data_IF_020342642300
#
_entry.id   IF_020342642300
#
_cell.length_a   1.000
_cell.length_b   1.000
_cell.length_c   1.000
_cell.angle_alpha   90.00
_cell.angle_beta   90.00
_cell.angle_gamma   90.00
#
_symmetry.space_group_name_H-M   'P 1'
#
loop_
_entity.id
_entity.type
_entity.pdbx_description
1 polymer ?
#
# COMPACT_ATOMS: atom_id res chain seq x y z
N UNK A 1 -25.82 44.96 43.82
CA UNK A 1 -27.07 44.95 43.03
C UNK A 1 -26.56 44.90 41.63
N UNK A 2 -26.04 46.10 41.17
CA UNK A 2 -25.25 46.05 39.51
C UNK A 2 -24.18 45.40 39.32
N UNK A 3 -23.20 45.11 40.04
CA UNK A 3 -21.94 44.81 40.50
C UNK A 3 -22.05 43.51 39.85
N UNK A 4 -22.85 42.74 40.74
CA UNK A 4 -23.62 41.52 41.32
C UNK A 4 -23.97 41.01 39.37
N UNK A 5 -25.20 41.71 39.31
CA UNK A 5 -25.35 41.28 37.65
C UNK A 5 -24.54 41.46 36.25
N UNK A 6 -23.60 42.04 36.68
CA UNK A 6 -22.91 42.34 35.82
C UNK A 6 -21.53 41.37 35.55
N UNK A 7 -21.27 40.78 36.67
CA UNK A 7 -20.36 39.38 37.10
C UNK A 7 -21.17 37.98 36.62
N UNK A 8 -22.48 38.14 36.72
CA UNK A 8 -23.46 36.92 36.12
C UNK A 8 -23.74 36.95 34.77
N UNK A 9 -23.75 38.42 34.45
CA UNK A 9 -23.24 38.49 33.07
C UNK A 9 -22.15 38.26 31.71
N UNK A 10 -21.23 38.25 32.93
CA UNK A 10 -19.82 37.90 32.35
C UNK A 10 -19.53 36.43 32.49
N UNK A 11 -20.02 35.54 33.72
CA UNK A 11 -19.97 34.25 33.73
C UNK A 11 -20.85 33.83 32.84
N UNK A 12 -22.15 33.63 32.40
CA UNK A 12 -23.07 33.44 31.34
C UNK A 12 -21.98 33.43 30.13
N UNK A 13 -21.85 34.82 29.69
CA UNK A 13 -21.08 34.96 28.52
C UNK A 13 -19.96 33.88 28.03
N UNK A 14 -19.25 33.50 29.53
CA UNK A 14 -18.07 32.78 29.26
C UNK A 14 -18.45 31.10 29.27
N UNK A 15 -19.31 30.74 29.96
CA UNK A 15 -20.23 29.53 29.94
C UNK A 15 -20.67 29.10 28.64
N UNK A 16 -21.29 30.28 28.48
CA UNK A 16 -21.95 29.93 27.24
C UNK A 16 -20.93 29.83 25.98
N UNK A 17 -20.28 30.46 25.77
CA UNK A 17 -19.37 30.52 24.87
C UNK A 17 -18.39 29.73 24.64
N UNK A 18 -18.27 29.11 25.90
CA UNK A 18 -16.86 27.90 25.68
C UNK A 18 -17.89 26.75 25.48
N UNK A 19 -18.86 26.35 26.06
CA UNK A 19 -19.95 25.27 25.85
C UNK A 19 -20.08 25.18 24.42
N UNK A 20 -20.28 26.10 23.66
CA UNK A 20 -20.53 26.62 21.86
C UNK A 20 -19.65 25.94 21.21
N UNK A 21 -18.35 26.82 21.77
CA UNK A 21 -16.55 26.34 21.13
C UNK A 21 -16.43 24.17 21.45
N UNK A 22 -16.54 24.16 22.97
CA UNK A 22 -16.43 22.20 22.79
C UNK A 22 -17.49 21.56 21.86
N UNK A 23 -18.44 21.89 22.14
CA UNK A 23 -19.52 21.15 20.94
C UNK A 23 -19.34 21.38 19.58
N UNK A 24 -18.71 22.29 19.31
CA UNK A 24 -17.53 22.80 17.70
C UNK A 24 -16.82 21.99 17.44
N UNK A 25 -15.65 22.05 18.42
CA UNK A 25 -14.15 20.96 18.56
C UNK A 25 -14.64 19.73 18.31
N UNK A 26 -15.65 19.28 19.41
CA UNK A 26 -16.05 17.79 20.01
C UNK A 26 -17.06 17.29 18.32
N UNK A 27 -18.18 18.04 17.17
CA UNK A 27 -18.44 17.73 16.67
C UNK A 27 -17.51 17.70 15.40
N UNK A 28 -16.68 18.69 15.31
CA UNK A 28 -15.90 18.73 13.55
C UNK A 28 -15.45 17.27 13.53
N UNK A 29 -14.63 16.79 14.18
CA UNK A 29 -14.25 15.28 13.27
C UNK A 29 -15.65 14.08 12.78
N UNK A 30 -16.93 14.68 12.98
CA UNK A 30 -17.99 13.75 12.47
C UNK A 30 -18.59 14.92 11.67
N UNK A 31 -18.98 16.16 11.43
CA UNK A 31 -19.11 17.02 10.46
C UNK A 31 -17.93 16.85 9.45
N UNK A 32 -17.06 16.64 9.65
CA UNK A 32 -15.87 17.21 8.11
C UNK A 32 -14.84 16.09 7.73
N UNK A 33 -15.68 14.67 8.00
CA UNK A 33 -14.93 13.80 7.47
C UNK A 33 -16.02 13.46 6.27
N UNK A 34 -15.47 13.08 5.16
CA UNK A 34 -16.17 12.78 3.66
C UNK A 34 -16.08 11.48 3.27
N UNK A 35 -16.55 10.16 3.31
CA UNK A 35 -15.85 9.21 2.51
C UNK A 35 -17.63 9.17 1.67
N UNK A 36 -16.61 8.90 0.26
CA UNK A 36 -16.81 8.18 -1.21
C UNK A 36 -16.85 6.73 -1.46
N UNK A 37 -17.56 6.37 -1.58
CA UNK A 37 -17.60 4.69 -1.72
C UNK A 37 -17.92 4.52 -3.29
N UNK A 38 -17.46 3.98 -4.35
CA UNK A 38 -18.08 2.86 -4.89
C UNK A 38 -17.10 1.56 -5.63
N UNK A 39 -17.63 1.35 -7.43
CA UNK A 39 -16.17 0.49 -8.12
C UNK A 39 -16.16 1.82 -8.80
N UNK A 40 -15.15 0.69 -9.57
CA UNK A 40 -13.75 1.69 -10.84
C UNK A 40 -13.71 0.22 -11.70
N UNK A 41 -14.15 -0.09 -12.53
CA UNK A 41 -13.93 -0.98 -14.18
C UNK A 41 -12.55 -0.24 -14.37
N UNK A 42 -11.35 -1.37 -14.11
CA UNK A 42 -10.00 -0.90 -14.14
C UNK A 42 -9.49 -2.22 -15.72
N UNK A 43 -8.61 -1.64 -16.59
CA UNK A 43 -8.35 -2.38 -17.36
C UNK A 43 -6.62 -2.40 -18.45
N UNK A 44 -6.16 -3.37 -18.18
CA UNK A 44 -4.59 -3.57 -18.49
C UNK A 44 -4.03 -2.41 -19.43
N UNK A 45 -2.99 -1.53 -19.03
CA UNK A 45 -2.89 -0.45 -19.52
C UNK A 45 -3.01 0.37 -20.09
N UNK A 46 -5.00 0.71 -19.83
CA UNK A 46 -5.65 1.99 -19.56
C UNK A 46 -5.64 2.47 -18.61
N UNK A 47 -5.51 3.67 -18.51
CA UNK A 47 -5.48 4.60 -17.41
C UNK A 47 -7.34 5.11 -17.11
N UNK A 48 -7.23 5.17 -16.14
CA UNK A 48 -8.87 5.16 -15.45
C UNK A 48 -8.83 7.24 -14.12
N UNK A 49 -9.80 7.77 -14.78
CA UNK A 49 -9.73 8.68 -13.98
C UNK A 49 -11.11 8.81 -13.23
N UNK A 50 -10.67 8.81 -11.71
CA UNK A 50 -11.46 8.61 -11.10
C UNK A 50 -12.23 10.56 -10.32
N UNK A 51 -12.71 10.98 -10.72
CA UNK A 51 -12.90 12.49 -10.18
C UNK A 51 -13.21 12.21 -8.19
N UNK A 52 -12.98 13.35 -7.68
CA UNK A 52 -13.96 13.32 -6.48
C UNK A 52 -15.10 14.42 -6.44
N UNK A 53 -15.91 13.84 -5.83
CA UNK A 53 -17.34 13.91 -6.06
C UNK A 53 -17.23 15.70 -5.25
N UNK A 54 -16.46 15.37 -4.15
CA UNK A 54 -17.17 17.29 -3.65
C UNK A 54 -15.81 17.91 -4.39
N UNK A 55 -15.52 19.75 -4.27
CA UNK A 55 -14.82 20.31 -4.38
C UNK A 55 -13.74 20.14 -2.86
N UNK A 56 -12.39 19.96 -3.07
CA UNK A 56 -11.84 19.73 -1.72
C UNK A 56 -11.37 21.25 -1.72
N UNK A 57 -10.90 21.44 -0.09
CA UNK A 57 -10.45 22.89 0.74
C UNK A 57 -8.97 22.87 0.50
N UNK A 58 -8.57 24.08 0.93
CA UNK A 58 -6.81 23.91 1.28
C UNK A 58 -6.65 23.08 2.09
N UNK A 59 -5.78 22.36 2.36
CA UNK A 59 -5.20 21.29 3.45
C UNK A 59 -6.28 19.63 3.65
N UNK A 60 -7.53 19.84 2.89
CA UNK A 60 -7.99 18.41 3.26
C UNK A 60 -6.61 17.21 3.04
N UNK A 61 -7.31 16.55 3.39
CA UNK A 61 -6.21 15.19 3.56
C UNK A 61 -6.93 14.26 2.88
N UNK A 62 -6.84 13.82 1.40
CA UNK A 62 -6.96 12.71 0.79
C UNK A 62 -6.73 11.59 0.80
N UNK A 63 -7.35 10.68 1.15
CA UNK A 63 -6.50 9.25 1.05
C UNK A 63 -8.34 8.47 0.06
N UNK A 64 -7.31 7.52 -0.83
CA UNK A 64 -8.10 6.47 -1.53
C UNK A 64 -7.57 5.07 -1.08
N UNK A 65 -8.69 4.01 -0.82
CA UNK A 65 -8.19 2.65 -0.69
C UNK A 65 -9.00 1.83 -1.50
N UNK A 66 -8.32 1.56 -2.16
CA UNK A 66 -8.90 0.27 -3.49
C UNK A 66 -8.41 -0.58 -2.88
N UNK A 67 -9.81 -1.82 -3.13
CA UNK A 67 -10.32 -3.27 -2.37
C UNK A 67 -9.67 -3.95 -3.64
N UNK A 68 -8.27 -4.74 -4.01
CA UNK A 68 -7.83 -5.65 -5.28
C UNK A 68 -6.38 -6.01 -5.12
N UNK A 69 -6.59 -7.60 -5.48
CA UNK A 69 -5.31 -7.98 -5.50
C UNK A 69 -4.61 -7.28 -6.88
N UNK A 70 -4.89 -6.49 -7.84
CA UNK A 70 -4.27 -6.12 -8.62
C UNK A 70 -3.17 -5.10 -8.23
N UNK A 71 -2.19 -4.82 -8.95
CA UNK A 71 -1.02 -4.24 -8.83
C UNK A 71 -2.06 -2.83 -9.51
N UNK A 72 -1.93 -1.94 -8.68
CA UNK A 72 -2.68 -0.50 -9.12
C UNK A 72 -2.02 0.71 -8.71
N UNK A 73 -0.77 1.33 -9.71
CA UNK A 73 -0.24 2.62 -9.89
C UNK A 73 -1.76 3.22 -9.59
N UNK A 74 -1.21 4.14 -8.42
CA UNK A 74 -2.30 5.67 -7.88
C UNK A 74 -1.74 7.31 -8.01
N UNK A 75 -2.13 7.85 -9.10
CA UNK A 75 -1.45 9.17 -9.00
C UNK A 75 -2.54 10.64 -8.69
N UNK A 76 -2.29 11.41 -8.32
CA UNK A 76 -3.75 12.32 -7.90
C UNK A 76 -3.11 13.61 -8.98
N UNK A 77 -4.74 13.75 -9.73
CA UNK A 77 -4.33 15.22 -10.31
C UNK A 77 -5.22 16.64 -9.98
N UNK A 78 -4.98 17.32 -10.81
CA UNK A 78 -5.68 18.80 -10.51
C UNK A 78 -5.57 19.52 -11.52
N UNK A 79 -6.53 19.75 -12.71
CA UNK A 79 -6.84 20.86 -13.62
C UNK A 79 -5.36 20.11 -15.11
N UNK A 80 -5.21 18.80 -14.73
CA UNK A 80 -4.20 18.78 -15.80
C UNK A 80 -3.25 18.34 -15.35
N UNK A 81 -2.50 18.44 -13.47
CA UNK A 81 -1.52 18.63 -13.27
C UNK A 81 -1.27 17.50 -12.50
N UNK A 82 -0.09 17.29 -11.93
CA UNK A 82 0.03 15.57 -11.65
C UNK A 82 -0.21 16.55 -9.67
N UNK A 83 -0.24 15.88 -8.42
CA UNK A 83 0.15 16.30 -7.59
C UNK A 83 0.70 15.08 -7.24
N UNK A 84 1.64 15.97 -5.71
CA UNK A 84 2.61 15.16 -4.97
C UNK A 84 1.95 13.94 -3.80
N UNK A 85 1.84 12.62 -4.01
CA UNK A 85 1.52 11.63 -3.22
C UNK A 85 2.62 11.88 -2.01
N UNK A 86 1.95 11.09 -0.62
CA UNK A 86 2.67 11.26 -0.21
C UNK A 86 2.42 9.85 0.77
N UNK A 87 3.62 9.10 1.30
CA UNK A 87 3.21 7.97 1.79
C UNK A 87 2.80 8.00 3.12
N UNK A 88 1.57 6.71 3.09
CA UNK A 88 1.15 6.68 4.17
C UNK A 88 1.95 5.84 5.22
N UNK A 89 2.70 7.04 5.86
CA UNK A 89 3.07 5.75 7.48
C UNK A 89 2.28 5.95 8.01
N UNK A 90 1.49 4.33 8.33
CA UNK A 90 0.50 4.05 9.43
C UNK A 90 1.53 4.01 11.05
N UNK A 91 1.58 4.97 11.75
CA UNK A 91 2.32 4.87 12.93
C UNK A 91 2.33 3.84 13.75
N UNK A 92 3.02 2.61 13.54
CA UNK A 92 3.86 1.72 14.68
C UNK A 92 3.49 0.19 14.06
N UNK A 93 3.46 0.21 12.55
CA UNK A 93 3.52 -1.29 12.13
C UNK A 93 4.86 -1.31 10.96
N UNK A 94 5.95 -1.19 10.41
CA UNK A 94 6.46 -1.56 9.44
C UNK A 94 6.81 -2.59 8.74
N UNK A 95 5.39 -2.80 7.56
CA UNK A 95 4.92 -4.06 7.14
C UNK A 95 4.82 -3.38 6.15
N UNK A 96 5.35 -3.27 4.85
CA UNK A 96 5.28 -3.28 3.67
C UNK A 96 4.75 -4.30 2.98
N UNK A 97 4.95 -5.61 3.74
CA UNK A 97 4.20 -7.11 3.70
C UNK A 97 2.74 -7.06 3.85
N UNK A 98 2.57 -6.38 4.80
CA UNK A 98 0.98 -6.40 5.70
C UNK A 98 -0.38 -6.06 4.46
N UNK A 99 0.04 -5.00 3.78
CA UNK A 99 -0.87 -4.03 2.97
C UNK A 99 -0.96 -5.39 1.39
N UNK A 100 0.02 -5.73 0.97
CA UNK A 100 -0.20 -7.22 0.09
C UNK A 100 -1.35 -8.08 0.60
N UNK A 101 -0.80 -8.50 1.97
CA UNK A 101 -1.62 -9.26 2.67
C UNK A 101 -3.33 -9.21 2.55
N UNK A 102 -3.34 -7.65 2.38
CA UNK A 102 -5.09 -6.90 2.93
C UNK A 102 -5.32 -6.66 1.47
N UNK A 103 -4.62 -6.80 0.51
CA UNK A 103 -5.21 -6.80 -0.77
C UNK A 103 -5.95 -5.57 -1.25
N UNK A 104 -5.05 -4.18 -0.45
CA UNK A 104 -5.48 -3.18 -0.60
C UNK A 104 -4.62 -1.78 -0.99
N UNK A 105 -5.07 -1.20 -2.08
CA UNK A 105 -3.98 -0.22 -3.04
C UNK A 105 -4.39 1.14 -2.07
N UNK A 106 -3.29 1.36 -1.29
CA UNK A 106 -4.00 3.22 -0.92
C UNK A 106 -3.06 4.37 -1.78
N UNK A 107 -3.37 5.03 -1.43
CA UNK A 107 -2.76 6.90 -2.49
C UNK A 107 -3.06 7.74 -1.05
N UNK A 108 -2.69 8.86 -1.03
CA UNK A 108 -2.46 9.76 0.22
C UNK A 108 -2.01 11.11 -0.61
N UNK A 109 -2.57 12.34 -0.13
CA UNK A 109 -2.21 13.56 -0.59
C UNK A 109 -2.77 14.72 0.55
N UNK A 110 -2.09 15.81 0.08
CA UNK A 110 -2.94 17.45 1.08
C UNK A 110 -3.31 17.84 -0.05
N UNK A 111 -4.56 18.37 -0.59
CA UNK A 111 -5.35 18.49 -1.26
C UNK A 111 -5.29 20.38 -1.47
N UNK A 112 -5.01 21.12 -2.12
CA UNK A 112 -5.45 22.78 -2.14
C UNK A 112 -6.50 22.64 -2.67
N UNK A 113 -6.89 24.09 -2.56
CA UNK A 113 -8.88 23.91 -2.61
C UNK A 113 -8.75 24.16 -4.36
N UNK A 114 -9.86 23.36 -4.34
CA UNK A 114 -10.87 22.87 -5.89
C UNK A 114 -11.06 21.60 -6.20
N UNK A 115 -10.86 21.52 -7.64
CA UNK A 115 -11.20 20.02 -7.76
C UNK A 115 -10.16 19.30 -8.23
N UNK A 116 -10.31 17.77 -7.60
CA UNK A 116 -8.97 16.72 -7.58
C UNK A 116 -9.63 15.36 -8.73
N UNK A 117 -8.44 14.72 -9.13
CA UNK A 117 -9.03 12.99 -9.27
C UNK A 117 -7.81 12.41 -9.08
N UNK A 118 -8.20 10.82 -9.06
CA UNK A 118 -6.96 9.71 -8.78
C UNK A 118 -7.23 9.58 -10.63
N UNK A 119 -5.93 9.16 -10.55
CA UNK A 119 -5.91 8.73 -11.66
C UNK A 119 -5.34 7.03 -11.42
N UNK A 120 -5.82 6.13 -12.21
CA UNK A 120 -5.68 4.39 -11.48
C UNK A 120 -5.12 3.81 -12.97
N UNK A 121 -4.11 3.60 -12.93
CA UNK A 121 -3.57 3.02 -14.12
C UNK A 121 -3.18 1.04 -13.44
N UNK A 122 -3.84 0.02 -14.06
CA UNK A 122 -3.77 -1.12 -13.91
C UNK A 122 -2.22 -1.49 -15.02
N UNK A 123 -0.93 -1.64 -14.54
CA UNK A 123 0.34 -1.77 -15.39
C UNK A 123 0.69 -3.70 -16.06
N UNK A 124 -0.42 -4.31 -14.89
CA UNK A 124 0.03 -5.85 -15.43
C UNK A 124 -1.37 -6.55 -15.19
N UNK A 125 -1.78 -7.40 -15.35
CA UNK A 125 -2.78 -8.31 -16.26
C UNK A 125 -3.01 -8.83 -14.09
N UNK A 126 -4.21 -9.18 -13.60
CA UNK A 126 -4.69 -9.76 -12.44
C UNK A 126 -3.96 -11.53 -12.43
N UNK A 127 -3.14 -11.61 -11.56
CA UNK A 127 -2.88 -13.09 -11.65
C UNK A 127 -2.79 -13.82 -10.53
N UNK A 128 -2.82 -15.04 -9.88
CA UNK A 128 -3.22 -15.62 -8.77
C UNK A 128 -1.27 -15.05 -7.77
N UNK A 129 -0.84 -14.81 -8.44
CA UNK A 129 0.47 -14.20 -8.07
C UNK A 129 0.60 -12.39 -7.71
N UNK A 130 1.22 -12.16 -6.30
CA UNK A 130 1.44 -10.82 -6.26
C UNK A 130 2.91 -10.20 -7.05
N UNK A 131 2.63 -9.31 -7.38
CA UNK A 131 4.62 -8.71 -8.24
C UNK A 131 4.95 -8.58 -7.25
N UNK A 132 5.84 -8.75 -6.21
CA UNK A 132 6.54 -8.29 -5.62
C UNK A 132 8.15 -7.77 -5.94
N UNK A 133 8.64 -6.07 -5.87
CA UNK A 133 10.07 -5.88 -6.33
C UNK A 133 9.81 -5.90 -8.16
N UNK A 134 9.52 -5.12 -8.29
CA UNK A 134 9.47 -4.47 -9.93
C UNK A 134 10.61 -4.02 -10.24
N UNK A 135 11.83 -4.62 -10.07
CA UNK A 135 12.74 -4.79 -10.57
C UNK A 135 13.62 -3.54 -9.67
N UNK A 136 13.85 -4.00 -8.88
CA UNK A 136 14.62 -3.36 -7.60
C UNK A 136 16.31 -3.09 -7.55
N UNK A 137 16.95 -1.89 -8.49
CA UNK A 137 17.94 -1.85 -8.09
C UNK A 137 18.35 -1.09 -7.08
N UNK A 138 19.16 -1.48 -5.66
CA UNK A 138 19.55 -0.76 -5.02
C UNK A 138 20.25 0.13 -4.93
N UNK A 139 20.14 1.59 -5.08
CA UNK A 139 20.75 2.78 -4.81
C UNK A 139 20.93 2.91 -3.62
N UNK A 140 21.74 3.51 -2.40
CA UNK A 140 22.43 3.28 -1.33
C UNK A 140 21.67 4.80 -0.89
N UNK A 141 21.36 5.74 -1.54
CA UNK A 141 20.85 6.80 -1.74
C UNK A 141 19.49 7.34 -1.41
N UNK A 142 18.44 6.34 -1.67
CA UNK A 142 17.14 6.76 -1.35
C UNK A 142 16.14 7.11 -2.11
N UNK A 143 16.21 6.79 -3.67
CA UNK A 143 15.49 7.69 -4.48
C UNK A 143 15.75 6.86 -5.71
N UNK A 144 15.15 5.42 -5.91
CA UNK A 144 14.43 5.33 -7.08
C UNK A 144 13.35 5.05 -7.70
N UNK A 145 12.95 5.75 -8.76
CA UNK A 145 11.49 5.36 -9.06
C UNK A 145 11.46 4.06 -9.74
N UNK A 146 10.39 3.26 -10.05
CA UNK A 146 9.66 2.04 -10.57
C UNK A 146 9.54 2.49 -11.62
N UNK A 147 10.47 1.42 -12.38
CA UNK A 147 10.72 1.83 -14.37
C UNK A 147 12.27 1.97 -14.58
N UNK A 148 13.06 2.75 -13.77
CA UNK A 148 14.29 2.67 -13.98
C UNK A 148 15.07 2.11 -14.56
N UNK A 149 14.77 0.92 -13.71
CA UNK A 149 16.03 -0.54 -13.79
C UNK A 149 15.98 -1.20 -14.95
N UNK A 150 14.26 -1.46 -15.41
CA UNK A 150 13.95 -2.29 -16.35
C UNK A 150 12.47 -1.89 -16.36
N UNK A 151 11.81 -3.23 -17.61
CA UNK A 151 10.10 -3.21 -17.50
C UNK A 151 10.05 -4.96 -17.57
N UNK A 152 9.20 -5.20 -16.90
CA UNK A 152 8.81 -6.44 -16.35
C UNK A 152 7.01 -6.53 -17.34
N UNK A 153 6.74 -7.62 -18.31
CA UNK A 153 5.28 -8.07 -18.50
C UNK A 153 5.40 -9.12 -17.94
N UNK A 154 3.43 -9.47 -18.33
CA UNK A 154 3.20 -10.85 -17.65
C UNK A 154 2.06 -11.41 -18.58
N UNK A 155 2.03 -12.36 -19.09
CA UNK A 155 1.60 -12.77 -20.10
C UNK A 155 1.09 -14.38 -20.22
N UNK A 156 0.26 -14.52 -21.22
CA UNK A 156 0.04 -16.29 -21.31
C UNK A 156 0.77 -16.74 -22.55
N UNK A 157 1.37 -17.94 -22.51
CA UNK A 157 2.01 -18.53 -23.80
C UNK A 157 1.58 -19.92 -23.61
N UNK A 158 1.53 -20.70 -25.17
CA UNK A 158 0.81 -21.75 -24.81
C UNK A 158 2.50 -22.41 -25.33
N UNK A 159 3.01 -23.73 -24.51
CA UNK A 159 3.68 -24.49 -25.43
C UNK A 159 3.21 -25.61 -25.23
N UNK A 160 3.01 -26.93 -26.20
CA UNK A 160 2.89 -28.59 -26.10
C UNK A 160 1.33 -28.50 -25.77
N UNK A 161 0.60 -27.41 -26.13
CA UNK A 161 -1.14 -27.51 -25.56
C UNK A 161 -1.58 -27.04 -23.83
N UNK A 162 0.13 -26.48 -23.34
CA UNK A 162 -0.74 -26.18 -21.92
C UNK A 162 -0.09 -24.90 -21.63
N UNK A 163 -1.12 -24.07 -21.24
CA UNK A 163 -0.89 -22.75 -20.93
C UNK A 163 0.10 -22.34 -19.57
N UNK A 164 0.94 -21.36 -19.42
CA UNK A 164 1.88 -21.30 -18.77
C UNK A 164 2.06 -19.48 -18.82
N UNK A 165 2.17 -19.16 -17.55
CA UNK A 165 2.62 -18.10 -17.42
C UNK A 165 3.79 -17.26 -17.72
N UNK A 166 3.81 -16.33 -18.81
CA UNK A 166 5.32 -15.59 -19.29
C UNK A 166 5.10 -14.61 -18.48
N UNK A 167 6.53 -14.49 -18.10
CA UNK A 167 7.21 -13.40 -16.95
C UNK A 167 8.44 -12.83 -17.99
N UNK A 168 8.17 -11.68 -18.29
CA UNK A 168 9.60 -11.36 -19.29
C UNK A 168 9.79 -10.28 -18.67
N UNK A 169 11.29 -9.77 -18.44
CA UNK A 169 11.78 -9.00 -18.25
C UNK A 169 12.94 -8.34 -18.70
N UNK A 170 13.21 -7.38 -19.11
CA UNK A 170 13.80 -5.90 -19.97
C UNK A 170 14.84 -5.54 -19.11
N UNK A 171 15.90 -5.81 -19.10
CA UNK A 171 17.22 -4.23 -18.26
C UNK A 171 17.08 -3.19 -19.03
N UNK A 172 17.20 -2.19 -18.68
CA UNK A 172 17.60 -0.69 -19.37
C UNK A 172 18.66 0.28 -18.57
N UNK A 173 19.26 -0.92 -17.52
CA UNK A 173 20.34 -0.48 -16.50
C UNK A 173 21.03 -1.06 -16.46
N UNK A 174 22.57 -0.96 -15.67
CA UNK A 174 23.65 -1.94 -16.07
C UNK A 174 23.38 -2.54 -14.03
N UNK A 175 22.25 -2.24 -13.44
CA UNK A 175 21.75 -2.75 -11.98
C UNK A 175 21.17 -4.33 -12.27
N UNK A 176 21.26 -4.62 -10.82
CA UNK A 176 20.77 -5.83 -10.94
C UNK A 176 18.81 -6.01 -11.45
N UNK A 177 18.56 -6.68 -11.93
CA UNK A 177 16.95 -6.74 -11.98
C UNK A 177 16.61 -8.06 -11.51
N UNK A 178 15.63 -8.24 -11.03
CA UNK A 178 15.14 -9.18 -10.17
C UNK A 178 13.38 -9.06 -9.93
N UNK A 179 12.58 -9.59 -10.71
CA UNK A 179 10.87 -9.93 -10.13
C UNK A 179 10.95 -11.19 -9.18
N UNK A 180 9.83 -10.53 -8.31
CA UNK A 180 9.35 -12.11 -7.46
C UNK A 180 8.11 -12.15 -7.47
N UNK A 181 7.18 -13.08 -7.98
CA UNK A 181 5.66 -13.90 -7.88
C UNK A 181 5.50 -14.40 -6.67
N UNK A 182 4.49 -13.84 -5.76
CA UNK A 182 4.44 -14.48 -4.36
C UNK A 182 3.06 -14.89 -4.17
N UNK A 183 2.68 -15.83 -3.91
CA UNK A 183 1.69 -16.23 -3.78
C UNK A 183 1.40 -16.61 -2.22
N UNK A 184 0.10 -15.95 -1.67
CA UNK A 184 -0.04 -16.37 -0.46
C UNK A 184 -0.35 -18.00 -0.36
N UNK A 185 -0.08 -18.47 1.14
CA UNK A 185 -0.55 -19.50 1.75
C UNK A 185 -0.72 -19.05 3.04
N UNK A 186 -1.59 -20.05 3.96
CA UNK A 186 -1.51 -20.06 5.08
C UNK A 186 -1.36 -21.90 5.25
N UNK A 187 -0.36 -22.41 5.64
CA UNK A 187 -0.43 -23.53 5.61
C UNK A 187 0.64 -23.96 6.84
N UNK A 188 0.76 -25.23 7.51
CA UNK A 188 1.65 -26.12 8.64
C UNK A 188 2.27 -26.87 7.56
N UNK A 189 3.73 -26.96 7.28
CA UNK A 189 4.24 -27.98 6.36
C UNK A 189 4.14 -29.31 7.07
N UNK A 190 3.90 -30.48 6.29
CA UNK A 190 3.84 -31.66 7.25
C UNK A 190 4.47 -32.49 5.89
N UNK A 191 5.52 -33.81 6.77
CA UNK A 191 6.31 -34.60 5.98
C UNK A 191 5.94 -35.19 4.55
N UNK A 192 5.09 -35.03 3.96
CA UNK A 192 4.06 -35.63 2.74
C UNK A 192 4.37 -33.84 1.73
N UNK A 193 4.84 -32.73 2.37
CA UNK A 193 4.67 -31.68 1.45
C UNK A 193 5.90 -31.45 0.36
N UNK A 194 4.81 -31.43 -0.79
CA UNK A 194 5.51 -31.42 -2.07
C UNK A 194 5.39 -30.24 -2.97
N UNK A 195 6.00 -29.54 -3.45
CA UNK A 195 5.27 -28.26 -4.78
C UNK A 195 6.14 -29.05 -6.30
N UNK A 196 5.37 -29.12 -7.03
CA UNK A 196 5.77 -29.33 -8.42
C UNK A 196 5.14 -28.43 -9.38
N UNK A 197 5.59 -28.13 -10.65
CA UNK A 197 5.73 -27.62 -11.44
C UNK A 197 6.35 -27.84 -12.94
N UNK A 198 6.30 -27.22 -13.60
CA UNK A 198 6.85 -27.05 -14.86
C UNK A 198 7.40 -25.69 -15.34
N UNK A 199 8.82 -25.62 -15.53
CA UNK A 199 9.08 -24.37 -15.37
C UNK A 199 9.86 -24.20 -17.70
N UNK A 200 9.79 -23.22 -18.24
CA UNK A 200 10.69 -23.23 -19.39
C UNK A 200 11.49 -21.86 -19.29
N UNK A 201 12.02 -21.42 -19.88
CA UNK A 201 12.75 -20.09 -20.44
C UNK A 201 13.23 -19.85 -21.58
N UNK A 202 13.80 -18.38 -21.89
CA UNK A 202 14.08 -17.86 -23.41
C UNK A 202 15.09 -16.73 -22.85
N UNK A 203 16.21 -16.66 -23.12
CA UNK A 203 17.37 -15.87 -22.50
C UNK A 203 18.67 -15.93 -24.47
N UNK A 204 18.91 -14.55 -23.95
CA UNK A 204 19.62 -13.79 -25.53
C UNK A 204 20.92 -14.89 -25.20
N UNK A 205 21.63 -14.68 -24.27
CA UNK A 205 23.03 -14.87 -23.49
C UNK A 205 23.26 -16.04 -22.89
N UNK A 206 22.56 -15.73 -21.66
CA UNK A 206 23.29 -16.45 -20.68
C UNK A 206 21.76 -17.11 -19.39
N UNK A 207 21.34 -18.16 -19.00
CA UNK A 207 20.35 -18.95 -18.46
C UNK A 207 19.50 -17.51 -16.74
N UNK A 208 18.29 -17.39 -16.87
CA UNK A 208 18.29 -16.59 -15.72
C UNK A 208 18.28 -17.38 -14.55
N UNK A 209 18.64 -17.36 -13.79
CA UNK A 209 18.51 -17.36 -12.18
C UNK A 209 16.78 -17.47 -11.61
N UNK A 210 16.12 -18.75 -11.64
CA UNK A 210 15.11 -19.29 -11.20
C UNK A 210 15.11 -19.65 -9.78
N UNK A 211 14.85 -18.90 -8.88
CA UNK A 211 14.27 -19.77 -7.99
C UNK A 211 12.99 -19.84 -7.27
N UNK A 212 12.78 -20.84 -6.51
CA UNK A 212 11.62 -21.21 -5.34
C UNK A 212 11.96 -20.52 -4.39
N UNK A 213 11.01 -20.22 -3.60
CA UNK A 213 10.70 -19.51 -2.68
C UNK A 213 9.70 -20.17 -1.34
N UNK A 214 10.08 -20.02 -0.09
CA UNK A 214 9.37 -20.16 1.01
C UNK A 214 9.21 -19.22 2.12
N UNK A 215 8.17 -17.98 2.58
CA UNK A 215 8.82 -17.65 3.48
C UNK A 215 7.69 -17.94 5.03
N UNK A 216 8.69 -18.87 5.82
CA UNK A 216 8.19 -19.37 6.96
C UNK A 216 8.48 -17.86 8.05
N UNK A 217 6.79 -18.55 8.90
CA UNK A 217 6.40 -17.68 9.65
C UNK A 217 7.06 -17.93 11.08
N UNK A 218 7.21 -18.86 11.46
CA UNK A 218 7.65 -19.60 12.24
C UNK A 218 9.29 -19.03 13.25
N UNK A 219 10.00 -18.94 11.85
CA UNK A 219 11.67 -18.50 12.28
C UNK A 219 11.60 -16.93 11.79
N UNK A 220 10.63 -16.65 10.38
CA UNK A 220 11.27 -15.57 9.43
C UNK A 220 11.84 -15.81 8.83
N UNK A 221 12.45 -16.90 8.15
CA UNK A 221 13.72 -17.11 7.29
C UNK A 221 12.64 -17.38 5.66
N UNK A 222 13.53 -16.72 4.53
CA UNK A 222 13.02 -16.56 3.52
C UNK A 222 13.84 -18.18 2.71
N UNK A 223 13.17 -19.38 2.82
CA UNK A 223 14.07 -20.16 1.96
C UNK A 223 13.91 -20.11 0.69
N UNK A 224 15.23 -20.21 -0.06
CA UNK A 224 15.37 -19.89 -1.64
C UNK A 224 16.01 -21.20 -2.39
N UNK A 225 14.81 -22.05 -3.41
CA UNK A 225 15.68 -23.14 -4.28
C UNK A 225 15.63 -22.89 -5.32
N UNK A 226 17.16 -22.55 -5.80
CA UNK A 226 17.27 -22.96 -7.52
C UNK A 226 16.70 -24.22 -8.18
N UNK A 227 15.57 -23.73 -9.15
CA UNK A 227 15.09 -24.38 -9.84
C UNK A 227 15.94 -25.08 -10.68
N UNK A 228 17.01 -24.87 -11.01
CA UNK A 228 17.96 -25.56 -12.32
C UNK A 228 19.40 -25.70 -11.77
N UNK A 229 19.83 -26.93 -12.77
CA UNK A 229 20.98 -27.06 -12.71
C UNK A 229 22.09 -26.09 -14.22
N UNK A 230 23.27 -25.99 -15.06
CA UNK A 230 23.68 -24.75 -15.52
C UNK A 230 23.37 -25.53 -17.16
N UNK A 231 23.25 -27.00 -17.12
CA UNK A 231 23.33 -27.74 -18.18
C UNK A 231 22.15 -28.14 -19.32
N UNK A 232 20.89 -27.23 -18.90
CA UNK A 232 19.72 -27.12 -19.70
C UNK A 232 19.77 -26.45 -20.77
N UNK A 233 19.39 -26.44 -21.95
CA UNK A 233 19.29 -25.29 -22.87
C UNK A 233 18.06 -24.66 -23.83
N UNK A 234 18.03 -23.33 -23.87
CA UNK A 234 17.00 -21.81 -24.11
C UNK A 234 15.76 -23.21 -24.98
N UNK A 235 14.57 -22.78 -23.74
CA UNK A 235 13.31 -23.21 -24.58
C UNK A 235 12.76 -24.37 -24.45
N UNK A 236 13.50 -25.83 -23.79
CA UNK A 236 13.30 -26.86 -22.94
C UNK A 236 12.95 -26.96 -21.68
N UNK A 237 11.74 -27.40 -21.41
CA UNK A 237 10.91 -27.65 -20.73
C UNK A 237 11.42 -28.45 -19.15
N UNK A 238 11.50 -28.12 -18.35
CA UNK A 238 11.74 -28.59 -16.90
C UNK A 238 10.62 -28.94 -16.10
N UNK A 239 10.89 -30.36 -15.49
CA UNK A 239 10.10 -30.35 -14.36
C UNK A 239 10.58 -29.92 -12.78
N UNK A 240 9.77 -29.11 -12.28
CA UNK A 240 10.90 -29.45 -10.59
C UNK A 240 9.93 -29.69 -9.89
N UNK A 241 10.43 -30.43 -8.37
CA UNK A 241 9.63 -30.69 -7.38
C UNK A 241 10.61 -30.83 -6.55
N UNK A 242 10.03 -29.81 -5.14
CA UNK A 242 10.30 -29.25 -3.75
C UNK A 242 9.50 -29.83 -2.92
N UNK A 243 10.63 -30.76 -2.11
CA UNK A 243 10.12 -31.29 -1.07
C UNK A 243 10.37 -30.76 0.41
N UNK A 244 9.57 -30.93 1.43
CA UNK A 244 9.86 -30.24 3.13
C UNK A 244 11.19 -30.87 3.04
N UNK A 245 11.84 -32.41 2.97
CA UNK A 245 13.41 -32.80 3.46
C UNK A 245 14.36 -32.54 2.44
N UNK A 246 14.01 -31.39 0.99
CA UNK A 246 15.24 -31.18 0.09
C UNK A 246 16.46 -30.23 0.71
N UNK A 247 17.67 -31.67 1.24
CA UNK A 247 18.85 -31.29 1.99
C UNK A 247 19.76 -30.09 0.82
N UNK A 248 19.63 -30.47 -0.53
CA UNK A 248 20.64 -29.76 -1.34
C UNK A 248 20.30 -28.19 -1.31
N UNK A 249 19.25 -27.61 -1.02
CA UNK A 249 19.24 -26.23 -1.18
C UNK A 249 19.17 -25.45 0.44
N UNK A 250 19.01 -26.34 1.29
CA UNK A 250 18.75 -26.34 2.47
C UNK A 250 20.22 -26.27 3.15
N UNK A 251 20.91 -25.22 3.35
CA UNK A 251 21.93 -25.37 3.97
C UNK A 251 21.98 -24.86 5.22
N UNK A 252 20.22 -24.83 5.41
CA UNK A 252 19.44 -24.69 6.86
C UNK A 252 18.29 -25.29 7.12
N UNK A 253 18.64 -26.72 7.76
CA UNK A 253 17.58 -27.22 8.02
C UNK A 253 16.27 -28.50 7.47
N UNK A 254 15.07 -28.68 8.09
CA UNK A 254 14.06 -29.15 7.32
C UNK A 254 12.97 -28.23 7.93
N UNK A 255 12.04 -27.67 6.76
CA UNK A 255 11.05 -27.06 7.10
C UNK A 255 9.84 -27.98 7.64
N UNK A 256 9.85 -29.48 8.01
CA UNK A 256 8.49 -29.54 8.49
C UNK A 256 7.89 -28.93 9.61
N UNK A 257 6.30 -28.86 10.05
CA UNK A 257 6.52 -27.81 11.52
C UNK A 257 6.44 -26.55 11.18
N UNK A 258 6.67 -26.15 9.50
CA UNK A 258 6.83 -24.68 9.61
C UNK A 258 5.32 -24.28 9.45
N UNK A 259 4.82 -22.86 9.75
CA UNK A 259 3.90 -22.21 9.45
C UNK A 259 4.87 -21.37 8.18
N UNK A 260 3.96 -21.52 6.97
CA UNK A 260 4.28 -21.10 5.74
C UNK A 260 3.58 -19.49 5.69
N UNK A 261 3.79 -18.97 5.35
CA UNK A 261 3.25 -17.45 5.09
C UNK A 261 2.88 -16.49 3.23
N UNK A 262 3.92 -17.82 2.59
CA UNK A 262 3.57 -17.70 0.97
C UNK A 262 4.70 -18.45 0.20
N UNK A 263 4.29 -18.98 -0.74
CA UNK A 263 5.25 -19.34 -1.96
C UNK A 263 5.39 -18.36 -2.69
N UNK A 264 6.86 -18.16 -3.36
CA UNK A 264 7.12 -17.54 -4.68
C UNK A 264 8.00 -18.26 -5.58
N UNK A 265 7.77 -17.36 -6.62
CA UNK A 265 9.49 -17.79 -7.79
C UNK A 265 9.84 -16.32 -7.93
N UNK A 266 11.10 -16.50 -7.65
CA UNK A 266 12.28 -15.13 -7.86
C UNK A 266 12.76 -15.39 -10.07
N UNK A 267 12.66 -15.00 -10.37
CA UNK A 267 13.53 -14.80 -11.84
C UNK A 267 14.75 -13.22 -11.37
N UNK A 268 15.72 -13.68 -11.57
CA UNK A 268 17.17 -12.85 -11.51
C UNK A 268 17.76 -12.64 -12.95
N UNK A 269 17.77 -11.83 -13.60
CA UNK A 269 19.15 -11.83 -14.68
C UNK A 269 20.42 -11.50 -14.39
N UNK A 270 20.98 -12.33 -14.82
CA UNK A 270 22.38 -12.52 -14.90
C UNK A 270 23.38 -11.15 -15.32
N UNK A 271 24.55 -10.80 -14.95
CA UNK A 271 24.67 -8.94 -15.64
C UNK A 271 24.91 -9.71 -16.84
N UNK A 272 25.25 -10.16 -17.91
CA UNK A 272 25.24 -10.25 -19.20
C UNK A 272 24.12 -10.51 -20.00
N UNK A 273 22.76 -10.52 -19.08
CA UNK A 273 21.30 -10.64 -19.77
C UNK A 273 21.06 -9.36 -19.82
N UNK A 274 19.98 -9.22 -21.32
CA UNK A 274 19.50 -7.99 -21.07
C UNK A 274 17.85 -8.03 -21.30
N UNK A 275 17.49 -9.36 -21.56
CA UNK A 275 16.31 -10.03 -21.84
C UNK A 275 16.22 -11.31 -21.51
N UNK A 276 14.88 -11.47 -20.25
CA UNK A 276 14.58 -12.87 -20.49
C UNK A 276 12.97 -13.30 -20.16
N UNK A 277 13.01 -14.32 -20.29
CA UNK A 277 11.23 -14.93 -20.69
C UNK A 277 11.12 -16.23 -19.64
N UNK A 278 10.66 -16.00 -18.53
CA UNK A 278 10.54 -17.18 -18.21
C UNK A 278 9.31 -17.68 -17.86
N UNK A 279 8.82 -19.13 -18.59
CA UNK A 279 7.33 -19.68 -18.36
C UNK A 279 7.46 -20.42 -17.54
N UNK A 280 6.49 -20.56 -16.62
CA UNK A 280 5.85 -21.65 -15.82
C UNK A 280 4.34 -21.85 -15.91
N UNK A 281 3.59 -23.23 -15.78
CA UNK A 281 3.04 -23.81 -15.61
C UNK A 281 1.87 -23.62 -14.63
N UNK A 282 1.31 -24.30 -14.52
CA UNK A 282 0.24 -24.63 -12.64
C UNK A 282 1.07 -25.00 -11.86
N UNK A 283 1.09 -24.59 -10.24
CA UNK A 283 1.74 -25.48 -9.55
C UNK A 283 0.96 -26.44 -8.61
N UNK A 284 1.40 -26.92 -8.41
CA UNK A 284 0.78 -28.01 -7.61
C UNK A 284 1.36 -27.98 -6.28
N UNK A 285 0.63 -28.41 -5.03
CA UNK A 285 0.95 -28.15 -4.14
C UNK A 285 0.02 -29.63 -3.24
N UNK A 286 1.02 -30.17 -2.57
CA UNK A 286 0.83 -31.36 -1.82
C UNK A 286 0.82 -31.21 -0.07
N UNK A 287 0.07 -30.83 0.50
CA UNK A 287 0.43 -30.95 2.05
C UNK A 287 -0.34 -31.45 3.12
N UNK A 288 -0.35 -32.45 3.58
CA UNK A 288 -1.58 -33.01 4.88
C UNK A 288 -2.17 -34.07 3.83
N UNK A 289 -1.72 -34.65 3.01
CA UNK A 289 -2.97 -35.96 2.28
C UNK A 289 -3.59 -35.13 1.27
N UNK A 290 -3.82 -33.33 1.30
CA UNK A 290 -4.41 -32.75 0.46
C UNK A 290 -3.67 -32.04 -0.81
N UNK A 291 -4.34 -31.43 -1.70
CA UNK A 291 -3.33 -31.07 -2.97
C UNK A 291 -4.31 -29.61 -3.15
N UNK A 292 -3.94 -28.79 -3.62
CA UNK A 292 -3.91 -27.37 -4.25
C UNK A 292 -3.41 -26.94 -5.51
N UNK A 293 -3.98 -26.57 -6.58
CA UNK A 293 -3.58 -26.33 -7.92
C UNK A 293 -3.85 -24.97 -8.24
N UNK A 294 -3.05 -24.09 -7.99
CA UNK A 294 -2.93 -22.92 -8.92
C UNK A 294 -3.03 -22.66 -10.23
N UNK A 295 -3.66 -22.28 -10.65
CA UNK A 295 -4.25 -22.18 -11.84
C UNK A 295 -3.28 -21.66 -12.90
N UNK A 296 -2.90 -21.54 -13.97
CA UNK A 296 -2.66 -20.50 -15.07
C UNK A 296 -3.63 -19.42 -15.46
N UNK A 297 -4.15 -18.64 -14.86
CA UNK A 297 -5.35 -17.66 -15.03
C UNK A 297 -4.84 -16.01 -14.69
N UNK A 298 -4.87 -15.48 -16.54
CA UNK A 298 -5.03 -14.33 -15.97
C UNK A 298 -6.37 -13.31 -16.71
N UNK A 299 -6.37 -12.32 -16.23
CA UNK A 299 -7.92 -11.53 -15.90
C UNK A 299 -6.96 -10.17 -16.48
N UNK A 300 -7.17 -9.18 -17.33
CA UNK A 300 -7.02 -7.86 -18.13
C UNK A 300 -7.91 -6.86 -17.84
N UNK A 301 -9.31 -7.33 -16.69
CA UNK A 301 -9.92 -6.48 -16.47
C UNK A 301 -10.49 -6.71 -15.15
N UNK A 302 -11.27 -5.74 -14.45
CA UNK A 302 -11.59 -6.02 -12.58
C UNK A 302 -12.63 -4.67 -12.76
N UNK A 303 -13.39 -5.35 -11.58
CA UNK A 303 -14.42 -4.33 -10.95
C UNK A 303 -14.18 -4.23 -9.55
N UNK A 304 -13.23 -2.72 -9.43
CA UNK A 304 -12.34 -2.59 -7.81
C UNK A 304 -13.29 -1.55 -7.24
N UNK A 305 -13.50 -2.08 -6.20
CA UNK A 305 -14.20 -1.30 -4.94
C UNK A 305 -13.41 -0.61 -4.00
N UNK A 306 -13.99 1.04 -4.18
CA UNK A 306 -13.03 2.01 -3.60
C UNK A 306 -13.75 2.66 -2.57
N UNK A 307 -13.08 3.69 -1.67
CA UNK A 307 -13.49 4.20 -0.84
C UNK A 307 -12.74 5.22 -0.57
N UNK A 308 -12.91 6.61 -0.84
CA UNK A 308 -12.25 7.96 -0.62
C UNK A 308 -12.60 8.61 0.55
N UNK A 309 -11.72 8.74 1.25
CA UNK A 309 -11.55 9.53 2.88
C UNK A 309 -11.40 11.03 2.62
N UNK A 310 -12.08 12.09 2.77
CA UNK A 310 -11.55 13.49 2.63
C UNK A 310 -11.90 14.06 3.90
N UNK A 311 -10.48 14.17 4.82
CA UNK A 311 -10.63 14.62 6.56
C UNK A 311 -10.32 16.42 6.17
N UNK A 312 -11.35 16.92 6.48
CA UNK A 312 -11.11 18.28 6.51
C UNK A 312 -10.30 18.89 7.32
N UNK A 313 -9.59 20.53 7.54
CA UNK A 313 -8.90 20.46 8.50
C UNK A 313 -9.72 21.70 8.94
N UNK A 314 -9.45 21.85 10.49
CA UNK A 314 -10.46 22.19 10.59
C UNK A 314 -10.24 23.87 10.62
N UNK A 315 -10.98 24.87 10.34
CA UNK A 315 -11.29 25.76 9.93
C UNK A 315 -12.59 26.71 11.11
N UNK A 316 -12.16 27.47 11.60
CA UNK A 316 -13.27 28.06 12.64
C UNK A 316 -14.04 28.86 12.17
N UNK A 317 -15.70 28.00 12.26
CA UNK A 317 -16.98 28.76 11.99
C UNK A 317 -16.93 30.38 12.11
N UNK A 318 -17.83 31.24 11.36
CA UNK A 318 -18.70 32.23 12.09
C UNK A 318 -18.87 32.52 13.81
N UNK A 319 -19.28 30.83 13.84
CA UNK A 319 -19.98 30.82 15.43
C UNK A 319 -18.71 30.46 16.27
N UNK A 320 -17.38 29.69 15.68
CA UNK A 320 -16.58 29.92 16.62
C UNK A 320 -16.33 30.98 16.48
N UNK A 321 -15.82 32.21 15.54
CA UNK A 321 -15.27 33.06 15.89
C UNK A 321 -15.73 33.71 16.71
N UNK A 322 -17.46 34.70 16.86
CA UNK A 322 -18.13 35.26 17.61
C UNK A 322 -17.92 34.50 19.01
N UNK A 323 -17.79 32.83 19.21
CA UNK A 323 -17.96 32.77 20.46
C UNK A 323 -16.62 33.18 21.46
N UNK A 324 -15.38 33.05 20.20
CA UNK A 324 -13.73 33.57 20.78
C UNK A 324 -14.32 35.14 21.34
N UNK A 325 -14.81 35.67 20.34
CA UNK A 325 -14.61 37.39 20.87
C UNK A 325 -15.95 37.03 22.48
N UNK A 326 -16.85 36.87 22.14
CA UNK A 326 -17.75 36.79 23.83
C UNK A 326 -17.10 36.25 24.62
N UNK A 327 -16.37 35.41 24.27
CA UNK A 327 -15.66 34.51 25.76
C UNK A 327 -14.35 35.49 25.76
N UNK A 328 -13.69 36.47 25.18
CA UNK A 328 -12.60 37.41 25.41
C UNK A 328 -13.55 37.91 26.11
N UNK A 329 -14.40 38.89 25.47
CA UNK A 329 -15.24 39.52 26.05
C UNK A 329 -15.76 39.87 27.75
N UNK A 330 -16.17 38.64 27.86
CA UNK A 330 -16.62 38.06 29.20
C UNK A 330 -15.56 37.89 30.36
N UNK A 331 -14.42 37.78 29.69
CA UNK A 331 -13.09 37.16 30.69
C UNK A 331 -12.30 38.93 31.15
N UNK A 332 -12.65 39.99 30.17
CA UNK A 332 -12.53 40.91 30.10
C UNK A 332 -13.44 41.98 31.06
N UNK A 333 -14.51 41.87 31.24
CA UNK A 333 -15.38 41.62 31.86
C UNK A 333 -15.19 41.58 33.41
N UNK A 334 -15.31 40.14 33.49
CA UNK A 334 -14.57 39.71 34.88
C UNK A 334 -13.19 40.19 35.46
N UNK A 335 -12.15 40.08 34.76
CA UNK A 335 -11.10 40.62 35.30
C UNK A 335 -11.60 42.19 35.38
N UNK A 336 -12.02 43.24 34.91
CA UNK A 336 -12.08 44.81 35.40
C UNK A 336 -13.20 44.54 36.57
N UNK A 337 -13.85 43.58 36.75
CA UNK A 337 -14.43 43.69 38.15
C UNK A 337 -14.06 43.24 38.85
N UNK A 338 -13.01 42.14 39.33
CA UNK A 338 -12.13 41.67 39.94
C UNK A 338 -11.27 42.83 40.28
N UNK A 339 -10.41 43.60 39.32
CA UNK A 339 -9.47 44.27 39.54
C UNK A 339 -9.77 45.80 39.93
N UNK A 340 -10.91 46.27 40.05
CA UNK A 340 -11.68 47.09 40.19
C UNK A 340 -11.96 47.13 42.27
N UNK A 341 -11.82 45.61 42.35
CA UNK A 341 -12.06 45.47 43.97
C UNK A 341 -10.66 45.37 44.45
N UNK A 342 -9.44 44.86 44.04
CA UNK A 342 -8.22 44.73 43.89
C UNK A 342 -7.76 46.40 44.24
N UNK A 343 -7.56 47.11 45.20
CA UNK A 343 -6.58 48.24 45.57
C UNK A 343 -5.26 47.90 44.85
N UNK A 344 -4.74 48.08 43.79
CA UNK A 344 -3.18 48.05 43.85
C UNK A 344 -2.52 49.23 44.68
N UNK A 345 -2.65 48.35 46.35
CA UNK A 345 -1.62 48.92 47.04
C UNK A 345 -0.51 48.10 46.62
N UNK A 346 0.24 48.20 45.76
CA UNK A 346 1.46 48.10 45.70
C UNK A 346 2.64 49.58 45.45
N UNK A 347 3.45 49.61 45.94
CA UNK A 347 4.32 50.97 45.99
C UNK A 347 3.71 52.00 47.07
N UNK A 348 4.47 51.51 48.16
CA UNK A 348 4.57 52.95 49.31
C UNK A 348 6.07 52.80 49.46
N UNK A 349 7.33 53.31 48.51
CA UNK A 349 9.10 53.14 48.62
C UNK A 349 9.04 53.11 49.76
N UNK A 350 9.83 52.55 50.50
CA UNK A 350 10.54 52.40 51.98
C UNK A 350 11.75 53.44 51.65
#
# INVERSE_FOLDING_TARGET
>A
MMKSLWFLLALVLIISSASSLIVEYCQFPYNEVKVEDGKVELEVGKDKLLPISAPLRENDRVMINLRTNATVEISAFRNGKPLEMKPLTVEGMGYCLVDYLLMNQTGFFIAEEGNASFLLHMPFPITPYHVIFPLRGFSIDGGVKPGEVGEMSISLAEIDQEKMFNVSIVRKTDESCSAMLVYPVDMVVHEDFEVHGVFSWFSSKEAPIVSFNVMSETDGILYSYPVFSQSVSTGERQDFNLRATSQDPLKHGSIIGDKISSIGLSITLPPGENLTSVLFSSLQIRNAGGRKVINVDLQRSCNVPYKIYIARKYSPSGVSFASWLLLSLGLVMMWLLICKDFPFKIFEPH
#
